data_IF_896199074528
#
_entry.id   IF_896199074528
#
_cell.length_a   1.000
_cell.length_b   1.000
_cell.length_c   1.000
_cell.angle_alpha   90.00
_cell.angle_beta   90.00
_cell.angle_gamma   90.00
#
_symmetry.space_group_name_H-M   'P 1'
#
loop_
_entity.id
_entity.type
_entity.pdbx_description
1 polymer ?
#
# COMPACT_ATOMS: atom_id res chain seq x y z
N UNK A 1 9.78 19.97 -8.99
CA UNK A 1 10.47 19.17 -8.29
C UNK A 1 10.07 18.58 -6.73
N UNK A 2 10.10 19.28 -6.54
CA UNK A 2 9.41 19.26 -4.92
C UNK A 2 8.17 18.66 -4.47
N UNK A 3 7.34 19.54 -5.25
CA UNK A 3 5.68 19.07 -5.35
C UNK A 3 5.76 17.52 -5.97
N UNK A 4 6.49 17.41 -6.98
CA UNK A 4 6.59 15.92 -7.10
C UNK A 4 7.34 14.94 -6.00
N UNK A 5 8.04 15.61 -5.45
CA UNK A 5 8.48 14.69 -4.41
C UNK A 5 7.49 14.06 -3.34
N UNK A 6 6.78 15.46 -2.69
CA UNK A 6 5.44 15.26 -1.87
C UNK A 6 4.57 14.35 -2.22
N UNK A 7 3.77 14.73 -4.00
CA UNK A 7 3.19 13.52 -4.32
C UNK A 7 3.35 12.16 -4.30
N UNK A 8 4.53 12.15 -4.30
CA UNK A 8 5.18 10.85 -4.37
C UNK A 8 5.17 10.15 -3.11
N UNK A 9 5.93 10.97 -2.31
CA UNK A 9 5.72 10.29 -0.59
C UNK A 9 4.18 10.34 -0.05
N UNK A 10 2.97 11.26 -0.71
CA UNK A 10 1.72 10.50 -0.38
C UNK A 10 1.11 9.70 -1.18
N UNK A 11 1.80 9.44 -2.09
CA UNK A 11 1.13 8.36 -3.00
C UNK A 11 1.66 7.10 -2.00
N UNK A 12 3.42 7.28 -1.98
CA UNK A 12 3.39 5.87 -1.81
C UNK A 12 3.71 5.68 0.26
N UNK A 13 2.89 6.49 1.09
CA UNK A 13 1.97 6.61 2.20
C UNK A 13 0.27 5.72 1.86
N UNK A 14 0.22 6.46 0.65
CA UNK A 14 -1.48 5.66 0.45
C UNK A 14 -1.31 4.92 -0.15
N UNK A 15 -0.29 3.89 -0.68
CA UNK A 15 -0.56 2.12 -0.82
C UNK A 15 0.25 1.38 0.84
N UNK A 16 1.36 2.35 1.04
CA UNK A 16 1.55 1.35 2.31
C UNK A 16 0.42 1.69 3.70
N UNK A 17 0.17 2.43 4.00
CA UNK A 17 -0.18 2.88 5.37
C UNK A 17 -1.79 1.90 5.63
N UNK A 18 -2.45 1.94 4.53
CA UNK A 18 -3.59 1.01 4.71
C UNK A 18 -3.67 -0.23 5.40
N UNK A 19 -4.48 -0.75 6.15
CA UNK A 19 -3.98 -1.81 6.84
C UNK A 19 -4.95 -3.15 5.65
N UNK A 20 -3.79 -3.01 4.91
CA UNK A 20 -4.34 -4.73 3.86
C UNK A 20 -3.96 -6.31 5.25
N UNK A 21 -4.16 -7.04 4.09
CA UNK A 21 -3.30 -8.78 5.18
C UNK A 21 -2.41 -8.28 5.03
N UNK A 22 -1.13 -7.47 3.85
CA UNK A 22 -0.27 -7.74 4.40
C UNK A 22 0.65 -6.61 5.68
N UNK A 23 0.00 -6.08 6.10
CA UNK A 23 0.12 -4.72 7.57
C UNK A 23 -0.06 -5.35 8.13
N UNK A 24 -1.35 -6.38 8.30
CA UNK A 24 -1.66 -7.33 9.45
C UNK A 24 -0.49 -8.72 9.53
N UNK A 25 -0.06 -8.95 8.70
CA UNK A 25 1.08 -9.90 8.83
C UNK A 25 1.93 -9.30 8.89
N UNK A 26 2.99 -8.12 8.72
CA UNK A 26 4.02 -7.71 8.82
C UNK A 26 3.63 -6.93 10.52
N UNK A 27 2.52 -6.96 10.98
CA UNK A 27 2.10 -6.63 12.47
C UNK A 27 2.27 -7.43 13.44
N UNK A 28 1.85 -8.83 13.08
CA UNK A 28 1.69 -9.90 13.73
C UNK A 28 3.19 -10.75 13.67
N UNK A 29 3.91 -10.25 13.05
CA UNK A 29 5.28 -10.46 12.21
C UNK A 29 6.05 -10.20 13.59
N UNK A 30 6.18 -8.59 13.87
CA UNK A 30 6.69 -7.19 14.53
C UNK A 30 6.42 -8.06 15.86
N UNK A 31 5.03 -8.30 16.39
CA UNK A 31 5.07 -8.58 17.99
C UNK A 31 5.98 -9.84 18.40
N UNK A 32 6.44 -10.80 17.22
CA UNK A 32 6.93 -12.19 17.88
C UNK A 32 8.39 -12.11 16.88
N UNK A 33 8.91 -11.14 16.04
CA UNK A 33 10.45 -10.81 15.77
C UNK A 33 10.28 -9.72 14.11
N UNK A 34 11.12 -9.11 14.84
CA UNK A 34 11.79 -7.73 14.18
C UNK A 34 11.87 -7.79 12.78
N UNK A 35 12.78 -8.81 12.50
CA UNK A 35 13.54 -9.37 11.19
C UNK A 35 12.63 -9.58 10.15
N UNK A 36 11.74 -11.05 10.90
CA UNK A 36 10.67 -11.54 9.92
C UNK A 36 9.72 -10.41 9.69
N UNK A 37 9.66 -9.40 10.11
CA UNK A 37 8.42 -8.61 10.13
C UNK A 37 8.78 -7.62 8.78
N UNK A 38 10.38 -7.60 8.90
CA UNK A 38 10.67 -6.67 7.92
C UNK A 38 11.11 -7.81 6.30
N UNK A 39 11.12 -8.99 6.65
CA UNK A 39 10.85 -9.70 5.37
C UNK A 39 10.09 -9.58 4.69
N UNK A 40 8.82 -9.82 5.99
CA UNK A 40 7.94 -9.61 4.89
C UNK A 40 7.39 -8.49 3.95
N UNK A 41 7.44 -7.44 4.37
CA UNK A 41 7.26 -5.67 4.14
C UNK A 41 8.71 -5.57 3.23
N UNK A 42 9.74 -6.22 3.18
CA UNK A 42 10.41 -6.24 1.96
C UNK A 42 10.05 -6.75 0.80
N UNK A 43 9.42 -8.04 1.19
CA UNK A 43 8.63 -8.93 0.10
C UNK A 43 7.41 -8.76 -0.79
N UNK A 44 6.73 -7.53 0.25
CA UNK A 44 5.68 -6.99 -0.22
C UNK A 44 6.46 -6.12 -1.14
N UNK A 45 7.22 -4.87 -0.65
CA UNK A 45 7.97 -3.70 -1.43
C UNK A 45 8.57 -3.84 -2.51
N UNK A 46 9.16 -5.38 -2.88
CA UNK A 46 9.30 -6.25 -4.10
C UNK A 46 8.21 -6.52 -5.04
N UNK A 47 7.04 -6.57 -4.77
CA UNK A 47 5.84 -6.64 -5.81
C UNK A 47 5.26 -5.32 -6.07
N UNK A 48 5.45 -4.33 -5.15
CA UNK A 48 5.79 -2.62 -5.36
C UNK A 48 6.43 -2.20 -6.20
N UNK A 49 7.43 -2.98 -6.26
CA UNK A 49 8.54 -2.46 -7.64
C UNK A 49 8.39 -3.22 -8.84
N UNK A 50 7.84 -4.32 -8.63
CA UNK A 50 7.12 -5.37 -9.99
C UNK A 50 6.16 -4.50 -10.87
N UNK A 51 5.28 -4.24 -10.26
CA UNK A 51 4.23 -3.35 -10.71
C UNK A 51 4.75 -2.06 -11.32
N UNK A 52 5.49 -1.31 -10.64
CA UNK A 52 5.98 -0.03 -11.12
C UNK A 52 7.04 0.07 -12.07
N UNK A 53 7.92 -0.97 -12.32
CA UNK A 53 8.10 -1.49 -13.82
C UNK A 53 7.47 -2.02 -14.63
N UNK A 54 6.20 -2.96 -14.47
CA UNK A 54 5.68 -2.80 -15.22
C UNK A 54 4.78 -1.70 -16.25
N UNK A 55 4.31 -0.83 -15.12
CA UNK A 55 4.06 0.53 -15.40
C UNK A 55 4.75 1.30 -16.47
N UNK A 56 5.81 1.34 -15.94
CA UNK A 56 7.17 2.32 -17.04
C UNK A 56 7.51 1.18 -18.13
N UNK A 57 7.52 0.18 -18.51
CA UNK A 57 8.14 -0.28 -19.75
C UNK A 57 6.81 -0.80 -20.71
N UNK A 58 5.53 0.30 -20.51
CA UNK A 58 5.17 0.39 -21.38
C UNK A 58 3.85 -0.65 -21.95
N UNK A 59 2.94 -1.60 -20.93
CA UNK A 59 2.05 -1.43 -20.93
C UNK A 59 1.05 -0.56 -21.02
N UNK A 60 1.00 0.48 -20.58
CA UNK A 60 0.59 1.76 -20.96
C UNK A 60 0.71 2.38 -22.43
N UNK A 61 1.02 1.56 -23.54
CA UNK A 61 0.97 2.22 -24.97
C UNK A 61 -0.97 2.20 -25.19
N UNK A 62 -1.70 1.12 -24.50
CA UNK A 62 -2.57 1.07 -24.77
C UNK A 62 -3.54 2.58 -23.68
N UNK A 63 -2.88 2.78 -23.29
CA UNK A 63 -3.54 4.22 -22.14
C UNK A 63 -3.17 5.35 -23.10
N UNK A 64 -2.95 5.86 -24.27
CA UNK A 64 -2.95 6.51 -25.20
C UNK A 64 -4.06 6.45 -25.63
N UNK A 65 -4.89 6.02 -25.45
CA UNK A 65 -7.02 5.48 -26.15
C UNK A 65 -7.43 6.53 -24.43
N UNK A 66 -8.32 7.48 -24.76
CA UNK A 66 -9.15 7.95 -23.72
C UNK A 66 -10.47 7.43 -23.56
N UNK A 67 -10.95 6.55 -23.85
CA UNK A 67 -11.72 5.63 -23.41
C UNK A 67 -11.26 4.62 -22.53
N UNK A 68 -9.90 4.34 -22.77
CA UNK A 68 -9.12 3.32 -21.74
C UNK A 68 -8.64 4.23 -20.45
N UNK A 69 -8.49 5.66 -20.77
CA UNK A 69 -7.99 6.56 -19.17
C UNK A 69 -9.56 6.59 -18.54
N UNK A 70 -10.71 6.55 -19.29
CA UNK A 70 -11.76 6.94 -18.49
C UNK A 70 -12.56 5.23 -17.85
N UNK A 71 -11.60 4.30 -18.52
CA UNK A 71 -12.72 2.99 -17.83
C UNK A 71 -11.73 2.80 -16.70
N UNK A 72 -10.44 3.19 -16.57
CA UNK A 72 -9.33 3.06 -15.94
C UNK A 72 -9.56 3.83 -14.54
N UNK A 73 -9.89 5.19 -14.70
CA UNK A 73 -10.46 6.04 -13.52
C UNK A 73 -12.10 5.49 -13.01
N UNK A 74 -12.88 5.21 -13.88
CA UNK A 74 -13.99 4.74 -12.85
C UNK A 74 -13.75 3.48 -12.50
N UNK A 75 -13.06 2.48 -12.84
CA UNK A 75 -12.46 1.30 -12.06
C UNK A 75 -11.99 1.84 -11.01
N UNK A 76 -10.60 2.13 -11.43
CA UNK A 76 -9.84 2.40 -10.38
C UNK A 76 -10.74 3.43 -8.77
N UNK A 77 -12.08 4.53 -8.93
CA UNK A 77 -12.38 4.59 -7.90
C UNK A 77 -13.35 4.10 -7.19
N UNK A 78 -14.41 3.35 -8.08
CA UNK A 78 -14.72 2.03 -7.65
C UNK A 78 -14.38 1.10 -6.66
N UNK A 79 -13.06 0.89 -7.39
CA UNK A 79 -12.61 -0.25 -6.29
C UNK A 79 -11.83 0.35 -5.23
N UNK A 80 -10.88 1.33 -5.02
CA UNK A 80 -10.65 2.18 -4.11
C UNK A 80 -11.67 2.63 -3.22
N UNK A 81 -13.13 2.71 -3.44
CA UNK A 81 -14.35 3.22 -2.64
C UNK A 81 -14.86 1.73 -1.69
N UNK A 82 -14.48 1.17 -2.52
CA UNK A 82 -15.03 -0.18 -2.13
C UNK A 82 -14.04 -0.82 -1.20
N UNK A 83 -12.36 -0.44 -1.83
CA UNK A 83 -11.57 -1.19 -0.98
C UNK A 83 -11.54 -0.13 0.85
N UNK A 84 -11.68 0.99 0.74
CA UNK A 84 -11.84 1.87 1.77
C UNK A 84 -13.10 1.20 2.90
N UNK A 85 -14.41 0.89 1.99
CA UNK A 85 -15.48 0.70 2.52
C UNK A 85 -15.24 -0.39 3.42
N UNK A 86 -14.13 -1.62 2.92
CA UNK A 86 -13.63 -2.87 3.59
C UNK A 86 -12.66 -2.63 4.46
N UNK A 87 -12.26 -2.06 4.95
CA UNK A 87 -11.47 -1.43 5.64
C UNK A 87 -12.17 -1.45 6.63
N UNK A 88 -13.03 -0.01 6.71
CA UNK A 88 -13.96 0.27 7.44
C UNK A 88 -14.63 -0.91 8.13
N UNK A 89 -15.13 -1.23 7.01
CA UNK A 89 -16.03 -2.81 7.99
C UNK A 89 -15.37 -4.27 8.50
N UNK A 90 -13.73 -4.43 8.03
CA UNK A 90 -12.95 -5.13 9.12
C UNK A 90 -13.40 -5.12 10.72
N UNK A 91 -13.93 -6.44 10.93
CA UNK A 91 -13.31 -6.47 12.60
C UNK A 91 -11.96 -6.27 12.68
N UNK A 92 -11.82 -5.54 13.70
CA UNK A 92 -10.29 -5.88 14.67
C UNK A 92 -10.45 -7.48 15.44
N UNK A 93 -9.96 -8.24 14.89
CA UNK A 93 -10.03 -9.53 15.47
C UNK A 93 -8.73 -9.61 16.21
N UNK A 94 -8.95 -9.74 17.35
CA UNK A 94 -7.74 -9.45 18.44
C UNK A 94 -6.47 -10.28 18.09
N UNK A 95 -5.37 -9.92 17.84
CA UNK A 95 -4.14 -10.71 17.19
C UNK A 95 -3.70 -11.88 18.61
N UNK A 96 -3.63 -12.98 18.51
CA UNK A 96 -3.86 -13.87 19.12
C UNK A 96 -2.65 -14.11 19.29
N UNK A 97 -1.59 -13.43 19.94
CA UNK A 97 -0.07 -13.81 20.29
C UNK A 97 0.20 -14.81 20.98
N UNK A 98 -0.24 -15.86 20.74
CA UNK A 98 0.10 -17.45 21.65
C UNK A 98 1.94 -17.85 21.32
N UNK A 99 2.28 -17.71 22.32
CA UNK A 99 3.59 -17.64 22.92
C UNK A 99 4.54 -18.74 22.17
N UNK A 100 3.79 -19.30 20.86
CA UNK A 100 5.20 -19.96 20.22
C UNK A 100 6.21 -19.69 19.74
N UNK A 101 7.69 -20.31 19.68
CA UNK A 101 8.73 -19.51 19.23
C UNK A 101 8.69 -19.24 17.73
N UNK A 102 8.89 -18.46 17.42
CA UNK A 102 8.99 -18.06 15.93
C UNK A 102 9.67 -18.53 14.79
N UNK A 103 9.62 -19.56 14.71
CA UNK A 103 10.39 -21.04 13.86
C UNK A 103 10.93 -20.72 12.49
N UNK A 104 10.10 -19.16 12.19
CA UNK A 104 9.72 -19.03 10.41
C UNK A 104 11.07 -18.99 9.96
N UNK A 105 11.71 -18.60 8.73
CA UNK A 105 13.03 -18.41 8.31
C UNK A 105 12.12 -17.11 7.36
N UNK A 106 13.72 -15.95 7.27
CA UNK A 106 13.48 -15.22 6.80
C UNK A 106 13.07 -14.85 5.36
N UNK A 107 13.89 -15.69 4.47
CA UNK A 107 13.20 -16.15 3.41
C UNK A 107 11.28 -16.39 3.12
N UNK A 108 11.08 -17.64 3.62
CA UNK A 108 9.08 -17.91 3.77
C UNK A 108 8.82 -16.72 4.40
N UNK A 109 8.96 -15.76 5.21
CA UNK A 109 8.40 -14.73 5.60
C UNK A 109 8.48 -13.56 4.40
N UNK A 110 9.59 -13.13 3.36
CA UNK A 110 9.44 -12.54 2.24
C UNK A 110 8.63 -13.14 1.89
N UNK A 111 8.24 -14.52 0.99
CA UNK A 111 7.55 -14.86 0.17
C UNK A 111 5.97 -14.76 0.37
N UNK A 112 5.75 -15.03 1.83
CA UNK A 112 4.56 -14.30 2.34
C UNK A 112 4.53 -13.14 2.17
N UNK A 113 4.86 -12.15 2.13
CA UNK A 113 5.04 -10.71 1.94
C UNK A 113 4.58 -10.50 0.46
N UNK A 114 5.32 -11.04 -0.55
CA UNK A 114 5.51 -11.68 -1.97
C UNK A 114 4.04 -11.59 -2.42
N UNK A 115 3.70 -12.74 -1.99
CA UNK A 115 2.04 -13.27 -2.59
C UNK A 115 0.84 -12.90 -2.03
N UNK A 116 1.22 -12.06 -0.34
CA UNK A 116 -0.01 -11.47 -0.19
C UNK A 116 0.01 -9.99 -0.62
N UNK A 117 0.95 -9.19 -1.13
CA UNK A 117 0.54 -7.83 -1.83
C UNK A 117 0.57 -8.00 -3.29
N UNK A 118 0.94 -9.48 -4.00
CA UNK A 118 0.34 -9.46 -5.29
C UNK A 118 -0.85 -10.25 -4.93
N UNK A 119 -1.38 -10.48 -4.14
CA UNK A 119 -3.06 -11.29 -4.71
C UNK A 119 -3.66 -10.48 -4.07
N UNK A 120 -3.39 -8.76 -3.28
CA UNK A 120 -3.85 -8.15 -2.76
C UNK A 120 -4.64 -7.42 -3.57
N UNK A 121 -5.78 -7.53 -3.73
CA UNK A 121 -6.84 -6.44 -4.94
C UNK A 121 -6.79 -5.03 -4.71
N UNK A 122 -6.37 -4.71 -3.48
CA UNK A 122 -6.35 -3.46 -2.69
C UNK A 122 -4.90 -2.58 -3.73
N UNK A 123 -3.70 -3.33 -3.52
CA UNK A 123 -2.61 -2.79 -4.22
C UNK A 123 -2.53 -2.72 -5.56
N UNK A 124 -2.91 -3.94 -5.89
CA UNK A 124 -3.54 -4.39 -7.59
C UNK A 124 -4.23 -2.83 -8.50
N UNK A 125 -5.11 -2.86 -7.49
CA UNK A 125 -6.37 -1.35 -7.87
C UNK A 125 -5.84 -0.08 -7.51
N UNK A 126 -5.16 0.36 -6.67
CA UNK A 126 -4.33 1.31 -5.96
C UNK A 126 -3.32 1.46 -7.52
N UNK A 127 -2.49 0.45 -7.84
CA UNK A 127 -1.50 0.43 -9.00
C UNK A 127 -2.11 1.07 -9.98
N UNK A 128 -3.08 0.36 -10.49
CA UNK A 128 -3.75 1.01 -11.72
C UNK A 128 -4.66 2.22 -11.74
N UNK A 129 -4.94 2.44 -10.72
CA UNK A 129 -5.53 4.01 -10.36
C UNK A 129 -4.62 4.76 -10.05
N UNK A 130 -3.06 4.39 -10.08
CA UNK A 130 -2.33 5.85 -9.85
C UNK A 130 -1.41 5.45 -10.96
N UNK A 131 -1.31 4.86 -11.78
CA UNK A 131 -0.96 4.55 -13.16
C UNK A 131 -0.83 5.65 -14.04
N UNK A 132 -1.55 6.38 -14.33
CA UNK A 132 -1.60 7.33 -15.08
C UNK A 132 -0.97 9.18 -14.20
N UNK A 133 -1.22 8.97 -13.07
CA UNK A 133 -0.39 10.24 -12.36
C UNK A 133 1.00 10.26 -12.27
N UNK A 134 1.56 8.93 -12.49
CA UNK A 134 3.06 8.84 -12.04
C UNK A 134 3.57 8.74 -13.67
N UNK A 135 3.25 8.44 -14.78
CA UNK A 135 3.29 8.96 -16.21
C UNK A 135 2.84 10.25 -16.45
N UNK A 136 1.52 11.28 -15.64
CA UNK A 136 1.55 12.25 -16.50
C UNK A 136 2.57 13.38 -15.52
N UNK A 137 3.09 12.81 -14.66
CA UNK A 137 4.23 13.98 -13.82
C UNK A 137 5.64 14.64 -14.52
N UNK A 138 5.25 16.01 -14.00
CA UNK A 138 6.90 16.72 -14.66
C UNK A 138 8.09 16.20 -15.11
N UNK A 139 8.12 15.56 -13.39
CA UNK A 139 9.31 15.03 -12.80
C UNK A 139 8.86 13.44 -12.42
N UNK A 140 8.81 12.45 -12.83
CA UNK A 140 8.30 11.12 -12.85
C UNK A 140 9.22 10.25 -12.10
N UNK A 141 10.70 10.76 -12.45
CA UNK A 141 11.90 9.56 -10.97
C UNK A 141 11.68 10.62 -9.97
N UNK A 142 11.67 11.81 -10.03
CA UNK A 142 11.67 12.42 -8.28
C UNK A 142 10.30 11.80 -7.46
N UNK A 143 9.03 11.52 -8.35
CA UNK A 143 8.31 11.04 -7.99
C UNK A 143 8.29 9.44 -7.26
N UNK A 144 8.62 9.14 -8.19
CA UNK A 144 8.98 8.16 -7.91
C UNK A 144 10.09 7.64 -6.45
N UNK A 145 11.23 8.15 -6.52
CA UNK A 145 12.16 8.26 -5.03
C UNK A 145 11.46 8.84 -4.19
N UNK A 146 10.41 9.57 -4.08
CA UNK A 146 9.55 9.88 -2.78
C UNK A 146 8.10 9.09 -2.19
N UNK A 147 8.16 8.57 -3.18
CA UNK A 147 7.04 6.83 -3.48
C UNK A 147 8.25 5.73 -2.56
N UNK A 148 9.34 5.64 -3.04
CA UNK A 148 10.01 4.60 -2.76
C UNK A 148 11.07 4.83 -1.19
N UNK A 149 10.93 6.11 -1.14
CA UNK A 149 10.97 6.28 0.49
C UNK A 149 10.25 6.03 1.13
N UNK A 150 8.81 6.31 1.04
CA UNK A 150 7.57 6.63 1.65
C UNK A 150 7.57 4.77 2.04
N UNK A 151 7.35 4.14 1.58
CA UNK A 151 7.00 2.49 1.35
C UNK A 151 8.04 2.22 2.19
N UNK A 152 9.05 2.42 2.00
CA UNK A 152 10.36 1.75 3.13
C UNK A 152 10.39 2.18 4.08
N UNK A 153 10.24 3.52 4.68
CA UNK A 153 9.92 4.24 5.71
C UNK A 153 9.18 4.02 6.44
N UNK A 154 7.62 3.27 5.76
CA UNK A 154 6.39 2.85 6.37
C UNK A 154 7.08 1.45 7.02
N UNK A 155 7.14 0.87 6.10
CA UNK A 155 7.98 -0.94 6.54
C UNK A 155 8.93 -0.59 7.82
N UNK A 156 9.89 -0.08 7.49
CA UNK A 156 10.47 -0.06 8.63
C UNK A 156 10.10 0.99 9.94
N UNK A 157 9.28 2.07 10.21
CA UNK A 157 8.36 2.57 11.09
C UNK A 157 7.24 1.11 11.78
N UNK A 158 6.45 0.63 10.75
CA UNK A 158 5.77 -0.20 10.99
C UNK A 158 6.21 -1.15 12.07
N UNK A 159 7.06 -2.03 11.41
CA UNK A 159 8.11 -3.18 12.30
C UNK A 159 8.90 -2.48 13.55
N UNK A 160 9.19 -1.26 13.56
CA UNK A 160 10.01 -1.02 14.47
C UNK A 160 8.77 -0.54 15.75
N UNK A 161 8.21 0.92 15.17
CA UNK A 161 6.77 1.34 16.40
C UNK A 161 6.36 -0.17 17.00
N UNK A 162 5.63 -1.67 15.64
CA UNK A 162 5.15 -2.22 16.70
C UNK A 162 5.92 -3.38 17.45
N UNK A 163 7.01 -3.77 16.98
CA UNK A 163 8.18 -4.32 18.01
C UNK A 163 8.49 -3.67 19.32
N UNK A 164 8.17 -2.37 19.29
CA UNK A 164 9.05 -1.72 20.43
C UNK A 164 8.00 -1.07 21.62
N UNK A 165 6.74 -0.80 21.36
CA UNK A 165 5.56 -0.73 21.78
C UNK A 165 4.37 -1.86 21.85
N UNK A 166 4.51 -3.09 21.66
CA UNK A 166 3.80 -4.17 21.34
C UNK A 166 2.81 -4.16 22.35
N UNK A 167 2.85 -3.44 23.29
CA UNK A 167 1.41 -3.56 24.44
C UNK A 167 0.53 -2.45 24.51
N UNK A 168 0.62 -1.25 22.91
CA UNK A 168 -0.13 -0.16 23.00
C UNK A 168 -1.10 -0.68 21.36
N UNK A 169 -0.47 -1.89 20.71
CA UNK A 169 -1.44 -2.40 19.84
C UNK A 169 -2.61 -3.19 20.08
N UNK A 170 -3.40 -2.54 20.93
CA UNK A 170 -5.04 -3.21 20.92
C UNK A 170 -5.70 -3.09 19.96
N UNK A 171 -7.24 -3.91 19.60
CA UNK A 171 -7.68 -3.70 18.69
C UNK A 171 -8.40 -2.55 18.68
N UNK A 172 -8.63 -1.49 19.18
CA UNK A 172 -8.91 -0.13 19.46
C UNK A 172 -8.33 0.70 17.90
N UNK A 173 -6.43 0.42 18.52
CA UNK A 173 -5.47 1.19 17.33
C UNK A 173 -5.67 0.54 16.07
N UNK A 174 -5.40 -0.84 15.94
CA UNK A 174 -5.67 -1.39 14.87
C UNK A 174 -7.04 -0.30 14.27
N UNK A 175 -8.48 -0.29 14.32
CA UNK A 175 -9.76 -0.35 14.21
C UNK A 175 -9.39 1.63 13.50
N UNK A 176 -8.58 2.11 14.58
CA UNK A 176 -8.47 3.67 13.88
C UNK A 176 -7.76 3.69 12.97
N UNK A 177 -6.74 3.23 12.73
CA UNK A 177 -6.10 3.04 11.78
C UNK A 177 -6.55 3.00 10.50
N UNK A 178 -7.27 2.00 10.38
CA UNK A 178 -8.06 1.28 9.12
C UNK A 178 -8.68 2.42 8.47
N UNK A 179 -9.81 3.11 9.90
CA UNK A 179 -10.32 4.07 9.43
C UNK A 179 -9.76 5.29 8.49
N UNK A 180 -8.84 5.74 9.34
CA UNK A 180 -7.72 6.84 8.61
C UNK A 180 -7.41 6.66 7.50
N UNK A 181 -6.65 5.47 7.21
CA UNK A 181 -6.41 4.85 6.05
C UNK A 181 -7.20 4.63 4.92
N UNK A 182 -8.56 4.27 5.38
CA UNK A 182 -9.76 4.26 4.61
C UNK A 182 -10.18 5.92 4.02
N UNK A 183 -10.35 6.66 4.55
CA UNK A 183 -10.13 8.12 4.58
C UNK A 183 -9.36 8.71 3.46
N UNK A 184 -7.98 8.54 3.58
CA UNK A 184 -7.11 8.57 2.69
C UNK A 184 -6.86 7.98 1.10
N UNK A 185 -7.90 6.78 1.60
CA UNK A 185 -8.46 5.74 0.02
C UNK A 185 -9.23 6.22 -0.43
N UNK A 186 -10.01 7.26 -0.13
CA UNK A 186 -11.30 7.80 -0.94
C UNK A 186 -10.81 8.93 -0.98
N UNK A 187 -9.95 10.36 -0.60
CA UNK A 187 -9.69 10.93 -1.02
C UNK A 187 -8.80 11.20 -2.49
N UNK A 188 -7.70 9.99 -2.39
CA UNK A 188 -7.64 9.56 -3.66
C UNK A 188 -8.10 9.10 -4.48
N UNK A 189 -9.69 8.57 -4.70
CA UNK A 189 -10.55 7.91 -5.52
C UNK A 189 -11.35 8.70 -6.26
N UNK A 190 -11.32 9.66 -5.06
CA UNK A 190 -12.61 10.98 -5.59
C UNK A 190 -11.18 12.28 -6.40
N UNK A 191 -10.12 12.52 -6.02
CA UNK A 191 -9.03 13.16 -6.91
C UNK A 191 -8.55 12.34 -8.28
N UNK A 192 -8.78 11.11 -8.21
CA UNK A 192 -8.51 10.32 -9.92
C UNK A 192 -9.62 10.70 -10.66
N UNK A 193 -11.03 10.29 -10.37
CA UNK A 193 -12.42 10.88 -10.93
C UNK A 193 -11.93 12.61 -11.06
N UNK A 194 -11.58 13.10 -10.58
CA UNK A 194 -11.74 14.62 -10.23
C UNK A 194 -10.27 15.08 -11.85
N UNK A 195 -9.69 14.59 -12.00
CA UNK A 195 -8.21 14.48 -12.32
C UNK A 195 -8.42 14.23 -13.93
N UNK A 196 -9.23 12.77 -14.08
CA UNK A 196 -9.58 12.52 -15.24
C UNK A 196 -10.98 12.89 -16.14
N UNK A 197 -11.75 13.56 -15.55
CA UNK A 197 -13.02 14.14 -16.36
C UNK A 197 -13.34 16.06 -16.15
N UNK A 198 -12.63 16.15 -15.14
CA UNK A 198 -12.73 18.07 -14.97
C UNK A 198 -11.43 18.68 -15.11
N UNK A 199 -10.38 18.29 -14.46
CA UNK A 199 -8.87 18.99 -14.60
C UNK A 199 -8.14 18.38 -15.55
#
# INVERSE_FOLDING_TARGET
MFDSLLNGLALGFGVSVPFGPVNILVLAYALRSFKNSLAVGFGAFSVDMLYLFLLQFGLLSFLNNDIFKYILAIFGFCFLSYMAFLMVRKKSEALDVQNQEFKESLLKSYIKGCFLNGSNPFVIGFWLSTAGMIVGDIHPYVMTLGLIVSIIAWVFALSFFVARYKHFFNAKVVKIVNIVSALIIEYFAISLLYRTFIG
#
